data_IF_924050273937
#
_entry.id   IF_924050273937
#
_cell.length_a   1.000
_cell.length_b   1.000
_cell.length_c   1.000
_cell.angle_alpha   90.00
_cell.angle_beta   90.00
_cell.angle_gamma   90.00
#
_symmetry.space_group_name_H-M   'P 1'
#
loop_
_entity.id
_entity.type
_entity.pdbx_description
1 polymer ?
#
# COMPACT_ATOMS: atom_id res chain seq x y z
N UNK A 1 -9.44 7.59 -12.37
CA UNK A 1 -8.27 6.83 -11.35
C UNK A 1 -9.14 7.55 -9.97
N UNK A 2 -9.14 6.33 -9.18
CA UNK A 2 -9.55 6.37 -7.71
C UNK A 2 -8.08 6.46 -6.91
N UNK A 3 -7.70 7.38 -6.12
CA UNK A 3 -7.11 7.18 -4.79
C UNK A 3 -7.75 6.92 -3.64
N UNK A 4 -6.34 6.32 -3.54
CA UNK A 4 -6.97 5.71 -2.04
C UNK A 4 -6.15 6.83 -0.84
N UNK A 5 -6.95 7.35 -0.32
CA UNK A 5 -6.67 9.03 0.67
C UNK A 5 -6.03 8.15 1.50
N UNK A 6 -6.11 6.86 2.27
CA UNK A 6 -6.13 6.32 3.70
C UNK A 6 -4.44 6.05 3.63
N UNK A 7 -4.26 5.41 2.31
CA UNK A 7 -2.60 4.96 2.24
C UNK A 7 -2.33 5.91 1.95
N UNK A 8 -2.52 7.06 1.52
CA UNK A 8 -1.56 7.79 1.00
C UNK A 8 -1.24 8.67 2.03
N UNK A 9 -2.42 8.91 3.39
CA UNK A 9 -2.11 9.07 4.18
C UNK A 9 -1.19 8.53 5.04
N UNK A 10 -0.79 7.40 5.46
CA UNK A 10 -0.22 6.45 5.74
C UNK A 10 1.24 6.99 5.12
N UNK A 11 1.53 7.05 4.18
CA UNK A 11 3.03 7.65 3.13
C UNK A 11 2.96 8.54 4.26
N UNK A 12 2.46 9.78 4.10
CA UNK A 12 2.51 11.04 4.95
C UNK A 12 2.77 11.14 6.13
N UNK A 13 2.30 9.89 7.03
CA UNK A 13 2.87 9.87 8.68
C UNK A 13 3.97 9.23 8.67
N UNK A 14 4.07 8.29 8.39
CA UNK A 14 5.23 7.69 7.67
C UNK A 14 6.45 8.79 7.46
N UNK A 15 6.34 9.52 6.63
CA UNK A 15 7.62 10.35 6.08
C UNK A 15 7.94 11.21 7.43
N UNK A 16 6.59 11.80 7.81
CA UNK A 16 6.80 12.70 9.11
C UNK A 16 7.30 11.87 10.41
N UNK A 17 7.19 10.68 10.49
CA UNK A 17 7.89 9.91 11.99
C UNK A 17 9.26 9.56 11.89
N UNK A 18 9.53 9.22 10.58
CA UNK A 18 11.07 8.56 10.18
C UNK A 18 12.21 10.28 10.33
N UNK A 19 11.64 11.26 9.95
CA UNK A 19 11.85 12.50 9.83
C UNK A 19 12.16 12.67 11.56
N UNK A 20 11.36 12.46 12.27
CA UNK A 20 11.28 12.30 13.95
C UNK A 20 10.48 14.10 14.10
N UNK A 21 9.79 14.42 12.87
CA UNK A 21 8.48 15.52 13.52
C UNK A 21 7.64 15.49 14.25
N UNK A 22 7.11 16.22 15.13
CA UNK A 22 5.82 16.63 15.96
C UNK A 22 4.58 17.06 14.31
N UNK A 23 3.46 16.98 15.17
CA UNK A 23 2.18 17.46 13.69
C UNK A 23 2.41 18.73 13.53
N UNK A 24 3.14 19.40 14.53
CA UNK A 24 3.37 20.91 14.80
C UNK A 24 4.20 21.74 13.78
N UNK A 25 5.29 20.61 13.87
CA UNK A 25 7.19 20.98 13.14
C UNK A 25 6.57 20.82 11.72
N UNK A 26 6.10 19.22 11.63
CA UNK A 26 5.67 19.01 10.21
C UNK A 26 4.88 20.14 9.35
N UNK A 27 3.50 20.70 10.22
CA UNK A 27 2.60 21.96 9.69
C UNK A 27 3.16 22.86 9.35
N UNK A 28 4.79 23.48 10.29
CA UNK A 28 5.38 24.39 9.93
C UNK A 28 6.42 24.05 8.74
N UNK A 29 7.02 22.88 8.80
CA UNK A 29 7.36 22.75 7.20
C UNK A 29 6.76 22.72 6.22
N UNK A 30 5.96 22.54 5.78
CA UNK A 30 4.61 22.00 4.56
C UNK A 30 4.20 23.23 4.32
N UNK A 31 4.64 24.87 5.13
CA UNK A 31 3.90 25.27 4.46
C UNK A 31 3.18 26.40 5.56
N UNK A 32 3.20 26.04 7.35
CA UNK A 32 2.43 26.86 7.63
C UNK A 32 1.09 26.47 8.22
N UNK A 33 1.07 25.01 8.36
CA UNK A 33 -0.52 24.56 8.67
C UNK A 33 -0.80 24.03 9.75
N UNK A 34 -1.68 24.50 10.41
CA UNK A 34 -2.24 23.76 11.86
C UNK A 34 -1.77 22.41 11.89
N UNK A 35 -1.89 21.74 12.90
CA UNK A 35 -1.76 20.59 13.97
C UNK A 35 -2.78 19.09 13.18
N UNK A 36 -4.12 20.21 13.26
CA UNK A 36 -5.50 19.25 12.59
C UNK A 36 -5.37 19.58 11.38
N UNK A 37 -4.69 20.45 10.66
CA UNK A 37 -4.69 19.84 9.29
C UNK A 37 -3.86 18.65 9.18
N UNK A 38 -2.42 18.27 9.35
CA UNK A 38 -1.74 18.02 9.15
C UNK A 38 -2.43 16.40 9.69
N UNK A 39 -2.71 15.71 10.59
CA UNK A 39 -3.48 15.24 11.34
C UNK A 39 -4.30 14.69 10.24
N UNK A 40 -5.55 15.76 9.74
CA UNK A 40 -6.46 14.97 8.74
C UNK A 40 -6.03 13.98 7.57
N UNK A 41 -4.79 14.77 7.12
CA UNK A 41 -3.70 14.16 6.05
C UNK A 41 -3.65 12.68 6.40
N UNK A 42 -2.67 12.77 7.46
CA UNK A 42 -2.72 11.89 7.86
C UNK A 42 -3.47 10.03 7.79
N UNK A 43 -4.25 10.61 8.45
CA UNK A 43 -5.75 9.76 8.44
C UNK A 43 -6.58 9.71 7.05
N UNK A 44 -5.97 10.48 6.14
CA UNK A 44 -6.68 10.56 4.94
C UNK A 44 -8.62 10.91 4.68
N UNK A 45 -8.65 11.97 5.76
CA UNK A 45 -10.01 12.56 5.60
C UNK A 45 -10.19 13.80 4.52
N UNK A 46 -9.17 13.99 4.46
CA UNK A 46 -8.99 15.06 3.15
C UNK A 46 -7.82 15.07 2.64
N UNK A 47 -7.25 15.31 1.38
CA UNK A 47 -5.87 15.92 0.65
C UNK A 47 -5.95 17.44 0.64
N UNK A 48 -4.88 17.53 0.61
CA UNK A 48 -4.00 18.69 0.33
C UNK A 48 -3.96 19.30 -0.92
N UNK A 49 -4.05 20.51 -1.44
CA UNK A 49 -3.27 21.04 -2.46
C UNK A 49 -2.13 20.33 -3.13
N UNK A 50 -1.65 19.77 -4.92
CA UNK A 50 -0.57 19.11 -5.17
C UNK A 50 0.94 20.04 -4.72
N UNK A 51 1.26 21.40 -4.78
CA UNK A 51 1.77 22.35 -3.96
C UNK A 51 2.37 21.83 -2.77
N UNK A 52 1.61 21.32 -1.97
CA UNK A 52 1.90 20.69 -0.25
C UNK A 52 2.38 19.16 -0.50
N UNK A 53 1.87 18.46 -1.51
CA UNK A 53 1.93 16.81 -1.78
C UNK A 53 3.43 16.88 -2.15
N UNK A 54 4.22 17.60 -3.14
CA UNK A 54 5.07 17.76 -3.63
C UNK A 54 6.21 18.47 -2.25
N UNK A 55 5.54 18.62 -1.93
CA UNK A 55 6.61 19.22 -0.40
C UNK A 55 6.81 18.32 0.30
N UNK A 56 6.16 17.48 0.64
CA UNK A 56 5.88 16.40 1.46
C UNK A 56 6.84 15.16 0.89
N UNK A 57 6.61 14.82 -0.52
CA UNK A 57 7.34 14.08 -1.66
C UNK A 57 8.69 14.28 -1.33
N UNK A 58 9.24 15.81 -1.42
CA UNK A 58 10.41 15.81 -1.00
C UNK A 58 10.67 15.82 0.59
N UNK A 59 10.48 16.09 0.94
CA UNK A 59 10.71 15.85 2.42
C UNK A 59 10.95 14.29 2.33
N UNK A 60 10.21 13.09 2.14
CA UNK A 60 10.37 12.19 1.84
C UNK A 60 11.15 11.19 1.30
N UNK A 61 11.92 12.31 0.40
CA UNK A 61 12.71 11.70 -0.61
C UNK A 61 12.69 10.86 -1.67
N UNK A 62 10.74 11.15 -2.30
CA UNK A 62 10.51 10.51 -2.88
C UNK A 62 9.87 10.96 -4.05
N UNK A 63 9.22 10.69 -4.99
CA UNK A 63 8.36 10.81 -5.91
C UNK A 63 6.95 11.09 -6.15
N UNK A 64 6.55 11.86 -6.49
CA UNK A 64 4.89 12.92 -6.13
C UNK A 64 4.18 11.08 -6.83
N UNK A 65 4.32 10.50 -7.44
CA UNK A 65 3.49 9.37 -8.00
C UNK A 65 3.64 8.17 -6.96
N UNK A 66 4.88 8.45 -6.30
CA UNK A 66 5.68 7.17 -5.31
C UNK A 66 4.17 7.32 -4.20
N UNK A 67 4.28 8.83 -3.19
CA UNK A 67 3.56 9.44 -2.49
C UNK A 67 2.14 9.25 -2.84
N UNK A 68 1.48 9.36 -3.90
CA UNK A 68 -0.05 9.04 -4.25
C UNK A 68 -0.40 7.79 -4.57
N UNK A 69 0.53 6.57 -4.68
CA UNK A 69 0.67 5.45 -5.54
C UNK A 69 1.23 4.11 -5.05
N UNK A 70 2.11 4.81 -4.70
CA UNK A 70 3.07 3.75 -3.89
C UNK A 70 4.21 3.00 -4.79
N UNK A 71 4.95 2.18 -3.91
CA UNK A 71 6.35 1.24 -4.69
C UNK A 71 5.45 0.43 -5.28
N UNK A 72 5.57 -0.12 -6.24
CA UNK A 72 4.95 -1.44 -6.61
C UNK A 72 4.97 -2.56 -5.63
N UNK A 73 6.66 -2.56 -4.91
CA UNK A 73 7.13 -3.43 -4.08
C UNK A 73 6.41 -3.70 -2.57
N UNK A 74 5.94 -2.44 -2.31
CA UNK A 74 4.71 -2.40 -1.32
C UNK A 74 4.40 -2.87 -0.90
N UNK A 75 3.23 -3.83 -1.81
CA UNK A 75 2.24 -4.85 -1.65
C UNK A 75 2.69 -6.14 -0.99
N UNK A 76 4.11 -6.51 -0.76
CA UNK A 76 4.01 -7.68 -0.14
C UNK A 76 4.70 -8.18 1.19
N UNK A 77 3.64 -8.13 1.61
CA UNK A 77 3.24 -8.65 2.90
C UNK A 77 3.43 -10.14 3.02
N UNK A 78 4.49 -11.05 2.72
CA UNK A 78 4.98 -12.35 2.66
C UNK A 78 4.53 -12.44 3.83
N UNK A 79 2.98 -13.68 3.87
CA UNK A 79 2.76 -14.51 4.75
C UNK A 79 2.95 -16.10 4.11
N UNK A 80 4.30 -16.37 4.36
CA UNK A 80 4.82 -17.63 3.89
C UNK A 80 4.43 -18.67 4.67
N UNK A 81 2.94 -19.25 4.81
CA UNK A 81 2.43 -20.28 5.66
C UNK A 81 2.87 -21.83 5.27
N UNK A 82 3.57 -22.75 5.90
CA UNK A 82 3.65 -24.06 5.54
C UNK A 82 2.41 -24.67 5.75
N UNK A 83 1.57 -24.78 4.64
CA UNK A 83 0.05 -25.17 4.65
C UNK A 83 0.39 -26.99 3.66
N UNK A 84 0.11 -27.72 5.07
CA UNK A 84 -0.33 -29.29 4.51
C UNK A 84 -1.38 -29.18 3.66
N UNK A 85 -0.77 -30.12 2.63
CA UNK A 85 -1.40 -30.37 1.34
C UNK A 85 -0.97 -29.66 -0.30
N UNK A 86 -0.84 -28.19 -0.11
CA UNK A 86 -0.61 -27.55 -1.15
C UNK A 86 1.03 -27.08 -1.89
N UNK A 87 2.28 -27.86 -0.99
CA UNK A 87 3.17 -27.37 -1.21
C UNK A 87 3.96 -26.07 -0.89
N UNK A 88 4.50 -25.21 -0.76
CA UNK A 88 5.02 -23.84 -0.37
C UNK A 88 4.80 -22.94 -0.62
N UNK A 89 3.91 -22.30 0.12
CA UNK A 89 3.40 -20.94 -0.33
C UNK A 89 4.04 -19.56 -0.21
N UNK A 90 4.59 -19.35 -1.38
CA UNK A 90 5.13 -18.52 -1.86
C UNK A 90 4.58 -17.06 -1.77
N UNK A 91 3.55 -16.47 -2.16
CA UNK A 91 2.74 -15.87 -2.07
C UNK A 91 0.89 -15.78 -1.87
N UNK A 92 0.30 -14.70 -1.07
CA UNK A 92 -1.01 -14.81 -1.02
C UNK A 92 -1.58 -13.69 -1.05
N UNK A 93 -1.90 -13.05 -1.73
CA UNK A 93 -2.39 -11.63 -2.06
C UNK A 93 -3.64 -11.81 -1.99
N UNK A 94 -4.38 -10.92 -1.38
CA UNK A 94 -5.81 -10.77 -0.83
C UNK A 94 -6.02 -8.94 -1.37
N UNK A 95 -7.07 -8.79 -2.00
CA UNK A 95 -7.76 -7.44 -1.75
C UNK A 95 -9.03 -6.82 -2.36
N UNK A 96 -9.48 -6.22 -1.55
CA UNK A 96 -10.74 -5.94 -2.09
C UNK A 96 -10.80 -4.66 -2.80
N UNK A 97 -11.48 -5.00 -3.68
CA UNK A 97 -11.79 -3.33 -4.81
C UNK A 97 -13.24 -2.84 -5.13
N UNK A 98 -14.18 -2.03 -4.55
CA UNK A 98 -15.39 -1.76 -4.83
C UNK A 98 -16.41 -2.69 -4.45
N UNK A 99 -15.96 -3.26 -3.09
CA UNK A 99 -16.92 -4.57 -2.62
C UNK A 99 -17.14 -6.33 -3.23
N UNK A 100 -15.82 -6.03 -4.02
CA UNK A 100 -15.36 -7.26 -4.99
C UNK A 100 -13.81 -7.65 -4.35
N UNK A 101 -13.61 -8.64 -3.87
CA UNK A 101 -12.38 -9.65 -3.37
C UNK A 101 -11.87 -10.45 -4.72
N UNK A 102 -10.35 -10.16 -4.69
CA UNK A 102 -9.53 -10.68 -5.53
C UNK A 102 -8.79 -10.90 -4.62
N UNK A 103 -8.31 -12.59 -4.95
CA UNK A 103 -6.92 -13.41 -4.42
C UNK A 103 -5.96 -13.98 -4.88
N UNK A 104 -4.78 -13.59 -4.91
CA UNK A 104 -3.86 -14.61 -6.15
C UNK A 104 -2.68 -15.40 -5.05
N UNK A 105 -2.75 -16.79 -5.47
CA UNK A 105 -1.81 -17.56 -4.43
C UNK A 105 -0.65 -18.21 -5.86
N UNK A 106 0.54 -17.68 -5.23
CA UNK A 106 1.72 -18.72 -5.49
C UNK A 106 1.78 -19.59 -4.73
N UNK A 107 2.40 -20.34 -4.87
CA UNK A 107 2.49 -21.79 -4.49
C UNK A 107 3.35 -22.53 -5.36
N UNK A 108 4.47 -23.72 -4.70
CA UNK A 108 5.17 -24.79 -5.31
C UNK A 108 4.96 -26.20 -4.98
N UNK A 109 4.48 -26.95 -5.62
CA UNK A 109 4.23 -27.97 -5.41
C UNK A 109 4.71 -29.17 -6.60
N UNK A 110 5.21 -29.98 -5.91
CA UNK A 110 6.22 -31.09 -6.79
C UNK A 110 7.23 -30.31 -7.35
N UNK A 111 8.15 -29.71 -7.19
CA UNK A 111 9.07 -28.60 -7.98
C UNK A 111 8.16 -27.81 -9.15
N UNK A 112 6.73 -27.87 -9.31
CA UNK A 112 6.17 -26.73 -10.06
C UNK A 112 5.66 -25.49 -9.26
N UNK A 113 5.79 -24.75 -10.21
CA UNK A 113 5.23 -23.14 -9.68
C UNK A 113 3.69 -22.98 -9.95
N UNK A 114 2.82 -22.51 -9.11
CA UNK A 114 1.29 -22.84 -9.35
C UNK A 114 0.73 -21.09 -8.85
N UNK A 115 -0.16 -20.56 -10.50
CA UNK A 115 -0.70 -18.96 -9.25
C UNK A 115 -2.29 -19.58 -9.60
N UNK A 116 -2.29 -19.21 -8.85
CA UNK A 116 -4.81 -19.12 -8.48
C UNK A 116 -4.89 -18.14 -8.44
N UNK A 117 -5.80 -17.04 -9.15
CA UNK A 117 -7.06 -16.19 -9.16
C UNK A 117 -8.37 -16.51 -8.64
N UNK A 118 -8.43 -15.89 -7.75
CA UNK A 118 -9.68 -16.14 -6.91
C UNK A 118 -10.76 -14.57 -7.26
N UNK A 119 -11.62 -14.63 -7.54
CA UNK A 119 -12.42 -13.28 -7.50
C UNK A 119 -13.83 -13.87 -6.80
N UNK A 120 -14.32 -12.78 -6.13
CA UNK A 120 -15.60 -13.19 -5.20
C UNK A 120 -15.65 -14.55 -4.35
N UNK A 121 -14.52 -15.63 -4.51
CA UNK A 121 -14.35 -16.85 -3.65
C UNK A 121 -14.75 -17.78 -4.74
N UNK A 122 -14.98 -17.14 -5.81
CA UNK A 122 -14.85 -18.33 -6.94
C UNK A 122 -13.42 -18.52 -7.42
N UNK A 123 -12.88 -19.63 -7.80
CA UNK A 123 -11.57 -19.54 -8.57
C UNK A 123 -11.92 -19.30 -10.15
N UNK A 124 -11.13 -18.16 -10.72
CA UNK A 124 -11.45 -18.00 -12.33
C UNK A 124 -10.01 -18.17 -12.95
N UNK A 125 -9.18 -18.27 -12.24
CA UNK A 125 -7.81 -18.72 -12.87
C UNK A 125 -7.17 -20.14 -11.78
N UNK A 126 -6.05 -20.95 -12.83
CA UNK A 126 -5.28 -21.92 -12.58
C UNK A 126 -4.34 -21.74 -13.72
N UNK A 127 -2.67 -21.66 -13.26
CA UNK A 127 -2.03 -21.79 -14.39
C UNK A 127 -0.77 -22.09 -13.88
N UNK A 128 -0.37 -23.47 -14.53
CA UNK A 128 1.57 -23.97 -13.75
C UNK A 128 2.23 -22.91 -14.81
N UNK A 129 2.89 -22.52 -14.18
CA UNK A 129 4.18 -21.41 -14.44
C UNK A 129 5.31 -20.99 -14.86
N UNK A 130 6.18 -22.62 -14.53
CA UNK A 130 7.37 -23.56 -14.76
C UNK A 130 7.55 -25.08 -14.28
#
# INVERSE_FOLDING_TARGET
MILDREEIGRRIYKIRKENGYTLEEFGQIIGGVTKASAFAWEHGIHLTKEERLEKIADLGGISLSELLFGHPESCFKKKCFDVEHYGTLIDDYEKECAGKWIRQKIYVYEEKMYLETWYNGDRIQFVELW
#
